data_IF_103228037788
#
_entry.id   IF_103228037788
#
_cell.length_a   1.000
_cell.length_b   1.000
_cell.length_c   1.000
_cell.angle_alpha   90.00
_cell.angle_beta   90.00
_cell.angle_gamma   90.00
#
_symmetry.space_group_name_H-M   'P 1'
#
loop_
_entity.id
_entity.type
_entity.pdbx_description
1 polymer ?
#
# COMPACT_ATOMS: atom_id res chain seq x y z
N UNK A 1 -33.52 -1.58 -1.84
CA UNK A 1 -33.79 -0.11 -1.37
C UNK A 1 -33.21 0.56 -0.17
N UNK A 2 -32.91 1.88 -0.17
CA UNK A 2 -32.01 2.47 0.62
C UNK A 2 -31.98 1.60 2.34
N UNK A 3 -33.34 1.63 2.80
CA UNK A 3 -33.36 0.83 4.22
C UNK A 3 -32.43 -0.26 4.50
N UNK A 4 -33.13 -1.15 3.46
CA UNK A 4 -32.19 -2.43 3.78
C UNK A 4 -30.57 -2.82 3.33
N UNK A 5 -30.61 -1.47 2.57
CA UNK A 5 -28.81 -1.12 2.40
C UNK A 5 -28.57 -0.98 3.99
N UNK A 6 -28.77 -0.09 4.62
CA UNK A 6 -28.63 0.54 6.15
C UNK A 6 -28.89 -0.46 7.15
N UNK A 7 -29.88 -1.35 6.89
CA UNK A 7 -29.78 -2.29 8.00
C UNK A 7 -28.77 -3.21 7.67
N UNK A 8 -27.95 -3.73 6.55
CA UNK A 8 -27.43 -4.72 6.61
C UNK A 8 -25.94 -3.92 6.88
N UNK A 9 -25.86 -2.60 6.72
CA UNK A 9 -24.27 -2.01 6.75
C UNK A 9 -24.66 -1.96 8.36
N UNK A 10 -25.88 -1.65 9.25
CA UNK A 10 -25.80 -1.33 10.59
C UNK A 10 -25.29 -3.32 11.24
N UNK A 11 -25.96 -3.98 10.61
CA UNK A 11 -25.74 -5.26 10.97
C UNK A 11 -23.93 -5.77 11.08
N UNK A 12 -23.69 -5.48 9.89
CA UNK A 12 -22.18 -5.64 9.83
C UNK A 12 -21.22 -4.96 10.52
N UNK A 13 -21.72 -3.55 10.97
CA UNK A 13 -20.91 -3.12 11.65
C UNK A 13 -21.03 -3.40 13.42
N UNK A 14 -22.15 -4.14 13.53
CA UNK A 14 -22.45 -4.51 15.08
C UNK A 14 -21.32 -5.95 15.05
N UNK A 15 -21.00 -6.35 14.54
CA UNK A 15 -20.13 -7.56 14.00
C UNK A 15 -18.35 -6.92 13.75
N UNK A 16 -17.98 -5.41 13.27
CA UNK A 16 -17.05 -4.82 13.81
C UNK A 16 -16.39 -5.17 11.84
N UNK A 17 -17.26 -5.55 11.00
CA UNK A 17 -17.06 -5.54 9.85
C UNK A 17 -17.18 -4.18 8.53
N UNK A 18 -17.43 -2.91 9.49
CA UNK A 18 -17.29 -1.70 8.41
C UNK A 18 -16.46 -0.78 9.15
N UNK A 19 -15.14 -1.67 9.96
CA UNK A 19 -13.56 -1.02 10.14
C UNK A 19 -13.41 -0.97 8.78
N UNK A 20 -12.52 0.19 8.30
CA UNK A 20 -11.42 -0.03 7.21
C UNK A 20 -10.28 -0.53 7.61
N UNK A 21 -9.04 -0.83 6.55
CA UNK A 21 -7.91 -1.16 6.68
C UNK A 21 -6.99 -0.22 7.42
N UNK A 22 -6.36 -0.62 8.62
CA UNK A 22 -5.45 0.00 9.23
C UNK A 22 -4.41 1.49 8.94
N UNK A 23 -4.25 2.54 8.82
CA UNK A 23 -3.30 3.14 8.63
C UNK A 23 -2.08 2.81 9.12
N UNK A 24 -1.84 2.13 10.32
CA UNK A 24 -0.76 2.59 11.24
C UNK A 24 -0.75 3.43 11.86
N UNK A 25 -1.60 4.50 11.72
CA UNK A 25 -1.53 5.52 12.75
C UNK A 25 -2.83 5.81 13.12
N UNK A 26 -2.57 5.70 14.57
CA UNK A 26 -4.30 4.99 15.37
C UNK A 26 -4.80 6.83 15.86
N UNK A 27 -4.08 7.86 15.89
CA UNK A 27 -5.13 9.17 15.00
C UNK A 27 -5.88 9.25 14.19
N UNK A 28 -4.82 9.17 13.08
CA UNK A 28 -5.77 9.29 11.67
C UNK A 28 -7.16 8.04 11.46
N UNK A 29 -6.95 6.78 12.03
CA UNK A 29 -7.67 5.57 11.91
C UNK A 29 -8.83 6.04 13.10
N UNK A 30 -8.33 6.85 14.15
CA UNK A 30 -9.84 6.99 14.97
C UNK A 30 -11.13 8.38 14.15
N UNK A 31 -10.37 9.10 13.40
CA UNK A 31 -11.36 9.89 12.30
C UNK A 31 -12.21 9.63 11.45
N UNK A 32 -10.63 8.58 9.88
CA UNK A 32 -11.31 8.39 8.94
C UNK A 32 -11.86 6.85 8.87
N UNK A 33 -11.57 6.39 10.40
CA UNK A 33 -12.35 4.87 10.72
C UNK A 33 -11.66 3.52 9.61
N UNK A 34 -10.06 4.65 9.30
CA UNK A 34 -8.94 3.03 8.77
C UNK A 34 -9.33 3.51 7.20
N UNK A 35 -8.62 2.93 6.15
CA UNK A 35 -8.80 3.05 4.60
C UNK A 35 -10.19 2.47 3.90
N UNK A 36 -11.08 3.03 3.72
CA UNK A 36 -12.90 2.40 3.35
C UNK A 36 -12.75 1.86 2.30
N UNK A 37 -13.39 1.17 1.87
CA UNK A 37 -13.68 0.82 0.00
C UNK A 37 -14.54 1.89 -0.06
N UNK A 38 -14.24 2.25 -1.87
CA UNK A 38 -15.42 3.26 -2.15
C UNK A 38 -14.51 4.48 -2.15
N UNK A 39 -14.01 4.75 -1.13
CA UNK A 39 -13.30 6.25 -0.90
C UNK A 39 -12.37 6.74 -1.65
N UNK A 40 -12.02 8.21 -2.16
CA UNK A 40 -10.90 8.20 -2.39
C UNK A 40 -9.96 9.63 -1.48
N UNK A 41 -8.91 9.23 -1.75
CA UNK A 41 -7.67 10.13 -0.51
C UNK A 41 -7.27 10.69 -1.16
N UNK A 42 -7.15 11.76 -1.01
CA UNK A 42 -5.95 13.34 -1.96
C UNK A 42 -5.52 13.42 -0.44
N UNK A 43 -3.83 13.37 -0.74
CA UNK A 43 -2.93 13.45 0.00
C UNK A 43 -2.14 14.78 -0.45
N UNK A 44 -2.30 16.30 0.35
CA UNK A 44 -1.86 17.24 -0.26
C UNK A 44 -0.96 18.01 0.71
N UNK A 45 0.12 18.62 0.53
CA UNK A 45 1.23 19.04 1.18
C UNK A 45 2.42 19.92 0.27
N UNK A 46 3.28 20.88 0.97
CA UNK A 46 3.96 21.57 0.55
C UNK A 46 5.26 20.48 -0.17
N UNK A 47 6.08 21.16 -1.31
CA UNK A 47 7.12 20.29 -1.21
C UNK A 47 7.96 19.70 -0.03
N UNK A 48 8.50 18.82 -0.20
CA UNK A 48 9.34 18.31 0.76
C UNK A 48 8.66 17.72 2.29
N UNK A 49 7.40 18.15 2.71
CA UNK A 49 6.80 17.61 3.86
C UNK A 49 6.21 16.39 3.74
N UNK A 50 6.86 15.16 2.87
CA UNK A 50 6.55 13.87 3.32
C UNK A 50 5.23 13.02 2.66
N UNK A 51 4.79 13.59 2.06
CA UNK A 51 3.79 13.17 1.44
C UNK A 51 3.86 12.22 0.95
N UNK A 52 4.95 11.59 0.15
CA UNK A 52 4.98 10.37 -0.61
C UNK A 52 5.47 9.41 0.28
N UNK A 53 6.40 9.53 0.87
CA UNK A 53 6.71 8.67 2.36
C UNK A 53 5.48 8.52 3.50
N UNK A 54 4.37 9.02 3.59
CA UNK A 54 3.00 9.03 3.79
C UNK A 54 2.41 8.33 3.54
N UNK A 55 2.18 8.54 2.44
CA UNK A 55 1.52 7.52 0.66
C UNK A 55 1.65 6.03 0.85
N UNK A 56 2.92 6.22 1.43
CA UNK A 56 3.68 4.89 1.16
C UNK A 56 3.53 3.90 2.64
N UNK A 57 3.74 5.06 3.20
CA UNK A 57 3.33 4.10 4.67
C UNK A 57 2.06 3.47 5.29
N UNK A 58 1.42 4.68 5.11
CA UNK A 58 -0.16 4.28 5.11
C UNK A 58 -0.89 3.83 4.32
N UNK A 59 -0.87 3.92 2.94
CA UNK A 59 -1.70 3.26 2.11
C UNK A 59 -1.13 2.21 1.12
N UNK A 60 0.08 2.00 1.55
CA UNK A 60 0.40 0.52 0.55
C UNK A 60 0.93 -0.40 1.75
N UNK A 61 2.37 0.33 2.67
CA UNK A 61 3.06 -0.84 3.43
C UNK A 61 2.03 -1.51 4.44
N UNK A 62 1.38 -0.80 5.19
CA UNK A 62 0.56 -0.88 6.11
C UNK A 62 -0.60 -1.86 5.83
N UNK A 63 -1.38 -1.57 5.00
CA UNK A 63 -2.31 -2.47 4.55
C UNK A 63 -1.36 -3.93 3.54
N UNK A 64 -0.56 -3.88 3.30
CA UNK A 64 0.39 -4.47 2.84
C UNK A 64 1.21 -5.90 3.94
N UNK A 65 1.05 -5.27 4.80
CA UNK A 65 1.45 -6.18 6.06
C UNK A 65 -0.13 -6.65 6.20
N UNK A 66 -0.96 -6.28 6.63
CA UNK A 66 -1.87 -7.30 7.10
C UNK A 66 -2.42 -7.90 5.81
N UNK A 67 -2.41 -7.40 4.40
CA UNK A 67 -2.89 -8.75 3.65
C UNK A 67 -1.80 -9.97 3.59
N UNK A 68 -0.50 -9.52 4.12
CA UNK A 68 0.61 -10.73 4.17
C UNK A 68 0.82 -11.68 5.28
N UNK A 69 -0.63 -11.23 6.51
CA UNK A 69 -0.94 -11.88 7.35
C UNK A 69 -2.13 -13.11 7.12
N UNK A 70 -2.63 -12.37 6.10
CA UNK A 70 -4.12 -12.80 5.55
C UNK A 70 -5.19 -12.14 6.22
N UNK A 71 -5.34 -11.27 6.85
CA UNK A 71 -6.50 -10.43 7.52
C UNK A 71 -6.84 -9.60 6.18
N UNK A 72 -6.41 -9.17 5.46
CA UNK A 72 -7.58 -9.14 3.54
C UNK A 72 -7.04 -9.47 2.46
N UNK A 73 -8.24 -9.43 2.20
CA UNK A 73 -7.28 -9.56 0.69
C UNK A 73 -7.24 -8.36 0.10
N UNK A 74 -6.08 -8.00 -0.37
CA UNK A 74 -5.65 -6.84 -1.43
C UNK A 74 -4.64 -7.14 -2.50
N UNK A 75 -4.81 -6.25 -3.42
CA UNK A 75 -4.13 -6.07 -4.27
C UNK A 75 -3.66 -4.22 -4.68
N UNK A 76 -2.52 -4.36 -5.23
CA UNK A 76 -1.96 -3.36 -5.42
C UNK A 76 -1.75 -2.58 -6.46
N UNK A 77 -2.31 -1.57 -7.55
CA UNK A 77 -1.74 -0.88 -8.53
C UNK A 77 -1.18 0.56 -8.32
N UNK A 78 0.08 0.20 -8.24
CA UNK A 78 0.72 1.91 -7.91
C UNK A 78 1.28 2.40 -9.13
N UNK A 79 0.35 3.98 -9.79
CA UNK A 79 1.60 4.44 -10.95
C UNK A 79 2.09 5.62 -10.12
N UNK A 80 3.21 5.32 -10.64
CA UNK A 80 4.58 6.23 -9.87
C UNK A 80 5.36 6.20 -11.77
N UNK A 81 5.62 7.71 -11.62
CA UNK A 81 5.71 8.77 -12.40
C UNK A 81 7.26 9.59 -12.30
N UNK A 82 7.76 9.54 -10.88
CA UNK A 82 8.49 10.24 -10.69
C UNK A 82 9.41 9.28 -10.06
N UNK A 83 9.40 7.61 -9.44
CA UNK A 83 10.19 6.29 -8.65
C UNK A 83 10.16 5.19 -9.53
N UNK A 84 10.73 4.68 -9.87
CA UNK A 84 11.20 3.59 -10.56
C UNK A 84 10.87 2.58 -9.50
N UNK A 85 10.07 1.30 -9.91
CA UNK A 85 9.97 -0.21 -9.11
C UNK A 85 10.92 -0.13 -8.10
N UNK A 86 11.94 -0.39 -8.43
CA UNK A 86 13.39 -0.72 -7.53
C UNK A 86 12.98 0.20 -6.17
N UNK A 87 12.89 1.49 -6.55
CA UNK A 87 13.55 2.51 -5.13
C UNK A 87 11.82 2.50 -4.69
N UNK A 88 10.95 2.27 -5.05
CA UNK A 88 9.87 1.97 -4.41
C UNK A 88 10.17 1.02 -3.38
N UNK A 89 10.60 -0.77 -3.93
CA UNK A 89 10.45 -2.05 -3.20
C UNK A 89 11.65 -1.21 -1.95
N UNK A 90 13.20 -0.35 -2.36
CA UNK A 90 13.44 -0.46 -1.49
C UNK A 90 13.27 0.48 -0.27
N UNK A 91 12.13 1.13 -0.78
CA UNK A 91 11.65 2.27 0.37
C UNK A 91 10.79 1.25 1.48
N UNK A 92 9.66 0.45 0.87
CA UNK A 92 9.16 -0.56 1.46
C UNK A 92 10.17 -1.78 2.60
N UNK A 93 11.19 -1.96 1.93
CA UNK A 93 12.28 -2.57 2.31
C UNK A 93 12.55 -1.92 3.71
N UNK A 94 12.92 -0.47 3.60
CA UNK A 94 13.64 0.64 4.65
C UNK A 94 12.29 0.74 5.65
N UNK A 95 11.09 0.66 5.72
CA UNK A 95 10.13 0.67 6.46
C UNK A 95 9.70 -0.77 6.87
N UNK A 96 10.30 -1.53 6.76
CA UNK A 96 10.26 -3.09 7.23
C UNK A 96 11.60 -3.53 7.65
N UNK A 97 12.30 -2.58 7.33
CA UNK A 97 13.63 -3.20 8.43
C UNK A 97 13.58 -2.13 9.85
N UNK A 98 12.93 -1.29 9.69
CA UNK A 98 12.64 -0.20 10.90
C UNK A 98 11.65 -1.16 11.80
N UNK A 99 10.20 -1.32 11.24
CA UNK A 99 9.43 -1.83 12.01
C UNK A 99 10.01 -3.31 12.40
N UNK A 100 10.67 -4.29 12.02
CA UNK A 100 11.06 -5.11 12.60
C UNK A 100 12.13 -5.82 12.99
N UNK A 101 13.25 -4.98 12.93
CA UNK A 101 14.21 -4.75 13.41
C UNK A 101 15.05 -3.37 14.18
N UNK A 102 14.07 -2.30 13.78
CA UNK A 102 14.74 -1.18 14.57
C UNK A 102 15.62 -0.51 14.03
N UNK A 103 15.67 -1.08 12.65
CA UNK A 103 16.95 -0.40 11.70
C UNK A 103 17.00 0.49 11.26
N UNK A 104 17.34 2.12 11.12
CA UNK A 104 17.26 3.10 10.12
C UNK A 104 18.23 2.73 9.09
N UNK A 105 17.48 2.47 8.12
CA UNK A 105 18.45 2.73 6.89
C UNK A 105 17.85 3.01 5.93
N UNK A 106 18.24 4.27 5.06
CA UNK A 106 16.92 4.86 4.05
C UNK A 106 17.70 3.93 2.40
N UNK A 107 16.24 4.13 1.97
CA UNK A 107 16.90 3.45 0.42
C UNK A 107 17.60 3.83 -0.46
N UNK A 108 18.34 4.79 -0.21
CA UNK A 108 19.34 5.34 -0.71
C UNK A 108 20.66 4.54 -0.92
N UNK A 109 20.51 4.54 1.00
CA UNK A 109 21.83 3.30 1.46
C UNK A 109 21.90 1.71 1.06
N UNK A 110 20.41 1.63 1.02
CA UNK A 110 20.27 -0.06 0.64
C UNK A 110 20.51 -0.19 -0.51
N UNK A 111 20.02 1.00 -1.55
CA UNK A 111 20.66 0.94 -3.32
C UNK A 111 22.04 0.98 -3.14
N UNK A 112 22.79 1.34 -2.41
CA UNK A 112 24.51 1.67 -2.56
C UNK A 112 24.37 3.36 -2.66
N UNK A 113 23.57 3.89 -3.22
CA UNK A 113 23.71 4.87 -3.41
C UNK A 113 24.78 6.56 -2.97
N UNK A 114 24.49 6.10 -1.34
CA UNK A 114 25.38 6.75 -0.82
C UNK A 114 26.60 6.52 -0.17
N UNK A 115 26.56 4.97 0.52
CA UNK A 115 27.24 4.53 1.25
C UNK A 115 27.61 2.76 0.75
N UNK A 116 28.36 2.33 0.48
CA UNK A 116 28.34 0.71 1.12
C UNK A 116 28.37 0.10 2.01
N UNK A 117 26.92 -0.91 1.98
CA UNK A 117 26.31 -1.86 2.80
C UNK A 117 27.10 -2.78 3.72
N UNK A 118 27.44 -2.56 4.76
CA UNK A 118 27.45 -3.73 5.72
C UNK A 118 27.23 -5.36 5.63
N UNK A 119 28.31 -6.29 5.86
CA UNK A 119 28.28 -7.50 5.51
C UNK A 119 26.68 -8.13 6.94
N UNK A 120 26.73 -7.17 7.89
CA UNK A 120 25.45 -8.11 8.62
C UNK A 120 24.22 -6.78 8.24
N UNK A 121 24.58 -5.98 7.74
CA UNK A 121 22.83 -5.09 7.60
C UNK A 121 22.62 -5.90 6.12
N UNK A 122 23.77 -6.64 4.82
CA UNK A 122 23.18 -7.11 3.85
C UNK A 122 22.47 -8.04 4.36
N UNK A 123 23.21 -9.13 5.39
CA UNK A 123 22.21 -10.57 5.73
C UNK A 123 20.85 -10.48 6.16
N UNK A 124 20.90 -9.08 7.35
CA UNK A 124 19.27 -9.05 7.31
C UNK A 124 18.39 -8.59 6.00
N UNK A 125 19.10 -7.99 5.13
CA UNK A 125 18.10 -7.38 4.43
C UNK A 125 17.82 -8.91 3.04
N UNK A 126 19.08 -9.71 3.70
CA UNK A 126 18.70 -11.22 2.69
C UNK A 126 17.85 -11.77 3.42
N UNK A 127 17.64 -11.79 4.40
CA UNK A 127 16.30 -12.46 5.45
C UNK A 127 15.05 -12.00 4.70
N UNK A 128 15.11 -10.95 4.76
CA UNK A 128 13.75 -10.44 3.79
C UNK A 128 13.45 -10.61 2.66
N UNK A 129 14.06 -11.30 1.69
CA UNK A 129 14.21 -11.57 0.25
C UNK A 129 12.94 -12.44 0.18
N UNK A 130 12.51 -13.00 0.93
CA UNK A 130 11.06 -14.39 0.88
C UNK A 130 9.54 -13.44 0.86
N UNK A 131 9.79 -12.22 2.27
CA UNK A 131 8.49 -10.93 2.49
C UNK A 131 8.38 -10.32 0.78
N UNK A 132 9.99 -9.97 0.43
CA UNK A 132 9.70 -8.87 -0.61
C UNK A 132 8.85 -9.93 -2.08
N UNK A 133 9.33 -11.03 -2.12
CA UNK A 133 8.68 -11.68 -2.78
C UNK A 133 7.42 -12.26 -2.88
N UNK A 134 6.79 -12.11 -1.40
CA UNK A 134 5.39 -12.05 -1.27
C UNK A 134 4.72 -10.84 -1.75
N UNK A 135 5.43 -9.46 -1.40
CA UNK A 135 4.95 -8.30 -1.46
C UNK A 135 4.68 -7.88 -3.00
N UNK A 136 5.88 -8.63 -3.82
CA UNK A 136 5.81 -8.62 -5.40
C UNK A 136 4.73 -9.05 -5.93
N UNK A 137 4.38 -10.27 -5.55
CA UNK A 137 3.09 -10.81 -6.13
C UNK A 137 1.37 -10.22 -6.06
N UNK A 138 1.31 -9.17 -4.79
CA UNK A 138 0.60 -8.38 -4.67
C UNK A 138 0.63 -6.83 -4.59
N UNK A 139 1.33 -6.41 -5.34
CA UNK A 139 1.83 -5.24 -5.89
C UNK A 139 2.14 -5.23 -7.43
N UNK A 140 1.15 -4.60 -8.36
CA UNK A 140 1.41 -3.97 -10.08
C UNK A 140 2.00 -2.58 -9.89
N UNK A 141 3.08 -2.11 -10.17
CA UNK A 141 3.58 -0.49 -10.57
C UNK A 141 3.63 -0.44 -12.23
N UNK A 142 3.32 0.45 -12.27
CA UNK A 142 3.87 1.25 -13.76
C UNK A 142 4.71 2.56 -13.27
N UNK A 143 5.98 2.18 -13.64
CA UNK A 143 6.90 3.16 -13.47
C UNK A 143 7.28 4.35 -14.44
N UNK A 144 6.80 4.14 -15.35
CA UNK A 144 6.65 4.99 -16.45
C UNK A 144 5.80 5.87 -17.09
N UNK A 145 6.54 6.88 -17.71
CA UNK A 145 5.61 8.16 -18.18
C UNK A 145 4.24 7.54 -19.14
N UNK A 146 2.94 7.42 -18.66
CA UNK A 146 2.08 6.84 -19.85
C UNK A 146 1.00 8.15 -20.22
N UNK A 147 0.37 7.76 -21.31
CA UNK A 147 -0.92 8.96 -21.59
C UNK A 147 -2.32 8.17 -20.73
N UNK A 148 -3.05 8.85 -20.43
CA UNK A 148 -4.39 8.49 -19.90
C UNK A 148 -4.84 7.70 -20.33
N UNK A 149 -4.71 7.15 -21.94
CA UNK A 149 -5.25 6.17 -22.36
C UNK A 149 -5.01 4.77 -21.67
N UNK A 150 -3.18 4.93 -21.74
CA UNK A 150 -2.55 3.69 -21.18
C UNK A 150 -3.15 3.85 -19.87
N UNK A 151 -3.32 4.72 -18.99
CA UNK A 151 -3.76 4.46 -17.61
C UNK A 151 -4.95 3.94 -17.22
N UNK A 152 -6.37 3.97 -18.64
CA UNK A 152 -7.94 3.38 -18.58
C UNK A 152 -6.92 2.04 -19.17
N UNK A 153 -6.19 1.78 -20.01
CA UNK A 153 -6.15 0.43 -20.40
C UNK A 153 -5.62 -0.46 -19.70
N UNK A 154 -4.75 0.41 -18.55
CA UNK A 154 -4.02 -0.52 -17.83
C UNK A 154 -4.76 -1.02 -16.21
N UNK A 155 -5.79 -0.27 -15.81
CA UNK A 155 -6.66 -0.09 -14.96
C UNK A 155 -7.72 -1.28 -15.23
N UNK A 156 -8.23 -1.36 -16.30
CA UNK A 156 -8.97 -2.19 -17.39
C UNK A 156 -9.01 -3.60 -17.08
N UNK A 157 -7.49 -4.11 -17.83
CA UNK A 157 -7.05 -4.87 -17.51
C UNK A 157 -6.64 -5.82 -16.20
N UNK A 158 -6.19 -4.72 -15.06
CA UNK A 158 -6.06 -5.01 -13.75
C UNK A 158 -7.03 -5.23 -12.62
N UNK A 159 -8.01 -4.82 -13.10
CA UNK A 159 -9.52 -4.86 -12.77
C UNK A 159 -9.96 -6.45 -13.31
N UNK A 160 -9.82 -6.84 -14.65
CA UNK A 160 -10.23 -7.96 -15.35
C UNK A 160 -9.35 -8.76 -14.71
N UNK A 161 -8.03 -8.85 -14.18
CA UNK A 161 -7.08 -9.98 -13.24
C UNK A 161 -7.43 -10.10 -12.08
N UNK A 162 -7.40 -9.08 -10.94
CA UNK A 162 -7.83 -9.27 -9.97
C UNK A 162 -9.11 -8.50 -9.45
N UNK A 163 -10.20 -7.77 -10.03
CA UNK A 163 -11.18 -7.24 -9.50
C UNK A 163 -12.41 -8.07 -9.23
N UNK A 164 -12.96 -8.13 -8.19
CA UNK A 164 -14.36 -8.62 -8.65
C UNK A 164 -15.49 -7.80 -8.87
N UNK A 165 -16.14 -8.03 -9.63
CA UNK A 165 -16.75 -7.59 -10.31
C UNK A 165 -18.56 -7.67 -9.12
N UNK A 166 -18.27 -6.46 -8.35
CA UNK A 166 -19.86 -6.51 -7.49
C UNK A 166 -20.85 -5.36 -8.30
N UNK A 167 -21.89 -6.24 -8.79
CA UNK A 167 -23.14 -5.50 -9.28
C UNK A 167 -23.09 -4.14 -8.64
N UNK A 168 -23.22 -3.38 -9.62
CA UNK A 168 -24.18 -2.11 -8.66
C UNK A 168 -25.37 -2.19 -8.38
N UNK A 169 -25.94 -1.37 -7.18
CA UNK A 169 -27.29 -1.74 -6.91
C UNK A 169 -28.20 -1.12 -8.14
N UNK A 170 -28.17 -1.83 -8.98
CA UNK A 170 -29.90 -1.61 -9.94
C UNK A 170 -30.65 -0.03 -9.40
#
# INVERSE_FOLDING_TARGET
>A
MITERLFKSIYRGKQGLNKGIPTGIPKLDRVTFGIQRRYHYTIGGDQGAGKSTFALYSYIYRPLVEALKGNYEINFLIFSFELSSEVLFAKLLSLDLYENYGLEISYEKILSFTDIIDDKTLKIIEERKFWLAKAEKLISIVDKSVSPEYVDTVLRMWFCKFGKFIPGPD
#
